data_IF_931016834071
#
_entry.id   IF_931016834071
#
_cell.length_a   1.000
_cell.length_b   1.000
_cell.length_c   1.000
_cell.angle_alpha   90.00
_cell.angle_beta   90.00
_cell.angle_gamma   90.00
#
_symmetry.space_group_name_H-M   'P 1'
#
loop_
_entity.id
_entity.type
_entity.pdbx_description
1 polymer ?
#
# COMPACT_ATOMS: atom_id res chain seq x y z
N UNK A 1 -2.54 -54.08 19.89
CA UNK A 1 -3.70 -52.98 19.23
C UNK A 1 -4.10 -52.02 19.81
N UNK A 2 -2.96 -50.62 19.55
CA UNK A 2 -2.42 -50.21 18.53
C UNK A 2 -3.13 -49.71 17.85
N UNK A 3 -3.93 -48.48 17.93
CA UNK A 3 -4.12 -47.73 16.80
C UNK A 3 -3.64 -45.91 17.30
N UNK A 4 -2.86 -45.49 16.76
CA UNK A 4 -2.54 -44.79 15.47
C UNK A 4 -3.70 -43.58 15.68
N UNK A 5 -2.64 -42.76 16.04
CA UNK A 5 -2.52 -41.44 15.11
C UNK A 5 -3.84 -40.08 15.06
N UNK A 6 -3.65 -39.18 15.87
CA UNK A 6 -4.09 -37.88 15.15
C UNK A 6 -3.38 -36.93 15.06
N UNK A 7 -2.94 -36.89 13.81
CA UNK A 7 -2.09 -35.04 13.47
C UNK A 7 -2.44 -33.89 13.05
N UNK A 8 -2.26 -33.08 13.28
CA UNK A 8 -2.76 -31.90 12.29
C UNK A 8 -4.22 -31.07 13.44
N UNK A 9 -3.80 -29.92 13.63
CA UNK A 9 -3.06 -28.29 13.46
C UNK A 9 -3.39 -27.50 14.25
N UNK A 10 -2.86 -26.58 14.59
CA UNK A 10 -3.45 -25.21 14.60
C UNK A 10 -1.84 -24.50 15.03
N UNK A 11 -1.47 -23.83 13.78
CA UNK A 11 -0.50 -23.05 13.53
C UNK A 11 -0.70 -21.27 14.42
N UNK A 12 0.07 -21.46 15.42
CA UNK A 12 -0.06 -19.97 16.10
C UNK A 12 1.27 -19.67 15.65
N UNK A 13 1.52 -18.91 14.33
CA UNK A 13 2.88 -17.96 14.22
C UNK A 13 2.85 -17.00 15.17
N UNK A 14 3.93 -17.47 16.17
CA UNK A 14 4.28 -16.44 17.27
C UNK A 14 5.45 -16.27 16.21
N UNK A 15 5.64 -15.16 15.35
CA UNK A 15 7.02 -14.54 15.58
C UNK A 15 8.10 -14.37 16.52
N UNK A 16 9.17 -15.23 16.01
CA UNK A 16 9.93 -15.15 16.60
C UNK A 16 10.70 -13.95 17.31
N UNK A 17 10.74 -13.48 18.46
CA UNK A 17 11.73 -12.99 19.00
C UNK A 17 12.91 -13.45 18.89
N UNK A 18 13.90 -12.40 18.73
CA UNK A 18 15.00 -12.62 18.84
C UNK A 18 15.18 -13.37 20.41
N UNK A 19 15.80 -14.30 20.45
CA UNK A 19 16.24 -15.03 21.65
C UNK A 19 17.22 -14.35 22.03
N UNK A 20 17.52 -13.45 22.80
CA UNK A 20 19.21 -13.40 23.27
C UNK A 20 19.42 -14.16 23.74
N UNK A 21 20.22 -15.21 22.71
CA UNK A 21 21.32 -16.04 22.99
C UNK A 21 22.62 -15.59 23.63
N UNK A 22 22.42 -15.57 25.48
CA UNK A 22 23.33 -14.96 25.94
C UNK A 22 24.29 -16.78 25.85
N UNK A 23 25.22 -16.66 25.29
CA UNK A 23 26.17 -17.65 25.74
C UNK A 23 26.89 -17.45 24.64
N UNK A 24 28.43 -16.52 24.30
CA UNK A 24 29.41 -16.85 24.86
C UNK A 24 30.41 -16.30 25.57
N UNK A 25 30.45 -16.15 26.78
CA UNK A 25 31.84 -16.35 27.26
C UNK A 25 32.55 -14.56 27.12
N UNK A 26 32.26 -13.88 27.70
CA UNK A 26 33.16 -12.39 27.87
C UNK A 26 33.84 -12.63 29.10
N UNK A 27 34.81 -13.02 29.47
CA UNK A 27 35.47 -12.74 30.26
C UNK A 27 36.58 -11.20 29.90
N UNK A 28 35.44 -10.18 30.42
CA UNK A 28 35.41 -9.19 30.92
C UNK A 28 36.27 -8.91 32.10
N UNK A 29 37.25 -8.90 31.97
CA UNK A 29 38.53 -9.03 32.79
C UNK A 29 37.67 -7.66 33.94
N UNK A 30 38.02 -8.53 35.00
CA UNK A 30 37.90 -7.71 36.70
C UNK A 30 38.21 -6.28 36.68
N UNK A 31 37.10 -5.17 36.72
CA UNK A 31 37.73 -3.98 37.45
C UNK A 31 36.33 -3.60 38.66
N UNK A 32 36.93 -4.62 39.62
CA UNK A 32 35.46 -3.49 40.80
C UNK A 32 36.71 -2.14 41.05
N UNK A 33 36.14 -1.17 41.17
CA UNK A 33 36.16 0.42 41.57
C UNK A 33 36.66 0.97 40.43
N UNK A 34 36.18 1.18 39.00
CA UNK A 34 36.66 2.31 37.84
C UNK A 34 35.08 2.96 37.63
N UNK A 35 35.11 4.58 37.65
CA UNK A 35 34.36 4.89 37.56
C UNK A 35 33.96 5.25 35.75
N UNK A 36 34.95 4.14 34.80
CA UNK A 36 35.39 4.27 33.57
C UNK A 36 34.85 2.66 33.02
N UNK A 37 33.80 2.97 31.75
CA UNK A 37 33.75 1.52 31.10
C UNK A 37 34.41 0.94 30.08
N UNK A 38 34.73 -0.47 30.49
CA UNK A 38 35.24 -1.18 29.25
C UNK A 38 34.91 -0.41 27.98
N UNK A 39 35.80 -0.92 27.37
CA UNK A 39 36.46 -0.33 25.63
C UNK A 39 35.44 -1.18 25.01
N UNK A 40 35.23 -2.33 24.77
CA UNK A 40 34.50 -3.37 24.33
C UNK A 40 32.80 -3.42 24.30
N UNK A 41 32.62 -2.57 25.55
CA UNK A 41 31.25 -2.12 25.95
C UNK A 41 30.39 -0.97 25.50
N UNK A 42 31.79 0.30 25.18
CA UNK A 42 31.05 1.49 24.70
C UNK A 42 31.45 1.14 23.06
N UNK A 43 32.28 0.09 22.46
CA UNK A 43 32.24 -0.12 21.10
C UNK A 43 30.72 -1.25 20.88
N UNK A 44 30.73 -2.13 21.19
CA UNK A 44 29.14 -2.48 20.90
C UNK A 44 27.99 -1.57 20.96
N UNK A 45 28.24 -0.43 22.05
CA UNK A 45 26.83 0.51 21.90
C UNK A 45 26.59 1.71 21.06
N UNK A 46 28.44 1.26 20.30
CA UNK A 46 28.29 2.83 19.48
C UNK A 46 27.81 2.03 18.12
N UNK A 47 28.02 1.02 18.27
CA UNK A 47 27.50 -0.16 17.21
C UNK A 47 26.08 -0.53 17.29
N UNK A 48 25.62 -0.40 18.17
CA UNK A 48 23.97 -0.36 18.85
C UNK A 48 23.20 0.96 18.47
N UNK A 49 23.71 2.12 18.59
CA UNK A 49 23.00 2.96 18.40
C UNK A 49 23.31 3.75 16.90
N UNK A 50 24.24 3.02 16.54
CA UNK A 50 24.69 3.34 14.92
C UNK A 50 23.34 2.70 13.99
N UNK A 51 23.18 1.54 14.72
CA UNK A 51 21.86 0.44 14.05
C UNK A 51 20.53 1.02 14.08
N UNK A 52 20.11 1.47 15.33
CA UNK A 52 19.34 2.25 15.98
C UNK A 52 18.85 3.75 14.95
N UNK A 53 20.14 4.51 14.66
CA UNK A 53 19.91 5.45 14.03
C UNK A 53 19.88 5.60 12.51
N UNK A 54 20.21 4.19 11.92
CA UNK A 54 20.15 3.28 10.43
C UNK A 54 18.79 3.01 10.35
N UNK A 55 18.23 2.50 11.08
CA UNK A 55 16.96 1.65 11.58
C UNK A 55 15.63 3.31 11.44
N UNK A 56 15.93 3.90 12.14
CA UNK A 56 14.86 5.08 12.53
C UNK A 56 14.82 5.78 11.29
N UNK A 57 15.87 6.27 10.37
CA UNK A 57 16.35 6.98 9.03
C UNK A 57 15.40 6.15 8.01
N UNK A 58 15.62 4.80 8.03
CA UNK A 58 14.90 3.84 6.78
C UNK A 58 13.85 3.79 7.44
N UNK A 59 13.58 3.80 8.69
CA UNK A 59 11.62 3.67 8.95
C UNK A 59 11.10 4.88 8.50
N UNK A 60 11.23 6.04 9.05
CA UNK A 60 11.07 7.33 8.23
C UNK A 60 10.77 7.43 6.81
N UNK A 61 11.92 7.17 6.34
CA UNK A 61 11.62 7.00 4.66
C UNK A 61 10.40 6.20 4.11
N UNK A 62 10.44 4.71 4.73
CA UNK A 62 9.19 4.11 4.42
C UNK A 62 8.03 4.81 4.86
N UNK A 63 7.71 5.29 6.19
CA UNK A 63 6.83 5.67 6.33
C UNK A 63 6.53 6.79 5.89
N UNK A 64 7.17 7.59 5.12
CA UNK A 64 6.36 8.98 4.22
C UNK A 64 6.45 7.88 3.04
N UNK A 65 6.67 7.33 2.54
CA UNK A 65 6.44 6.63 0.96
C UNK A 65 4.86 6.09 0.83
N UNK A 66 4.85 4.94 2.15
CA UNK A 66 3.24 4.54 2.41
C UNK A 66 2.22 5.31 2.65
N UNK A 67 2.58 6.92 3.25
CA UNK A 67 1.20 7.92 3.78
C UNK A 67 1.38 8.40 2.25
N UNK A 68 2.16 8.46 1.49
CA UNK A 68 1.87 9.22 0.01
C UNK A 68 1.37 8.37 -0.79
N UNK A 69 1.46 6.47 -0.18
CA UNK A 69 0.55 5.53 -1.45
C UNK A 69 -0.79 5.67 -0.64
N UNK A 70 -1.14 5.94 0.68
CA UNK A 70 -2.33 5.76 1.33
C UNK A 70 -2.90 6.85 0.57
N UNK A 71 -2.60 8.34 0.51
CA UNK A 71 -3.18 9.33 0.43
C UNK A 71 -3.53 9.23 -1.32
N UNK A 72 -2.53 8.68 -2.13
CA UNK A 72 -3.14 8.40 -3.38
C UNK A 72 -4.23 7.16 -3.29
N UNK A 73 -4.10 6.35 -2.54
CA UNK A 73 -5.37 5.38 -2.92
C UNK A 73 -6.59 5.86 -2.25
N UNK A 74 -6.54 6.45 -1.22
CA UNK A 74 -7.65 7.45 -0.83
C UNK A 74 -8.70 8.40 -2.26
N UNK A 75 -7.50 9.58 -2.31
CA UNK A 75 -7.97 10.21 -3.51
C UNK A 75 -8.66 8.77 -4.76
N UNK A 76 -8.10 8.07 -5.14
CA UNK A 76 -8.45 7.09 -6.02
C UNK A 76 -9.62 6.48 -5.44
N UNK A 77 -10.18 6.19 -4.48
CA UNK A 77 -11.42 5.50 -3.66
C UNK A 77 -12.46 6.85 -4.39
N UNK A 78 -12.47 8.46 -3.71
CA UNK A 78 -13.54 8.97 -4.23
C UNK A 78 -14.18 9.06 -5.35
N UNK A 79 -12.85 8.64 -6.72
CA UNK A 79 -13.55 8.57 -7.77
C UNK A 79 -13.64 9.95 -8.80
N UNK A 80 -13.55 10.77 -7.90
CA UNK A 80 -13.51 13.04 -8.50
C UNK A 80 -12.89 12.94 -9.67
N UNK A 81 -11.23 12.78 -9.37
CA UNK A 81 -10.22 12.83 -9.91
C UNK A 81 -9.95 11.86 -10.81
N UNK A 82 -9.20 12.11 -11.89
CA UNK A 82 -8.67 11.23 -13.57
C UNK A 82 -7.74 10.93 -13.15
N UNK A 83 -6.70 11.53 -12.76
CA UNK A 83 -5.91 11.13 -12.12
C UNK A 83 -5.68 11.04 -10.94
N UNK A 84 -5.37 10.05 -9.94
CA UNK A 84 -5.34 10.70 -8.50
C UNK A 84 -4.07 11.28 -7.73
N UNK A 85 -2.90 11.29 -8.49
CA UNK A 85 -1.97 11.75 -8.43
C UNK A 85 -1.71 13.70 -8.32
N UNK A 86 -2.38 14.37 -9.10
CA UNK A 86 -2.47 15.64 -9.53
C UNK A 86 -3.01 16.25 -8.31
N UNK A 87 -3.23 15.91 -6.86
CA UNK A 87 -3.78 16.27 -5.39
C UNK A 87 -2.22 16.04 -5.28
N UNK A 88 -1.56 17.33 -4.95
CA UNK A 88 -0.42 17.30 -4.07
C UNK A 88 -1.03 16.54 -2.43
N UNK A 89 0.19 15.60 -1.99
CA UNK A 89 0.03 15.14 -0.49
C UNK A 89 0.53 16.25 0.54
N UNK A 90 -0.96 15.68 1.38
CA UNK A 90 -0.70 16.93 2.13
C UNK A 90 -0.83 15.83 3.93
N UNK A 91 -0.03 16.02 4.59
CA UNK A 91 -0.33 15.03 5.66
C UNK A 91 -1.77 15.48 6.85
N UNK A 92 -2.35 16.74 6.51
CA UNK A 92 -3.87 17.14 6.83
C UNK A 92 -4.97 16.70 6.23
N UNK A 93 -4.52 15.66 5.18
CA UNK A 93 -5.86 14.82 4.34
C UNK A 93 -6.05 13.27 5.00
N UNK A 94 -4.73 13.31 5.91
CA UNK A 94 -4.65 11.74 6.53
C UNK A 94 -4.95 11.55 8.02
N UNK A 95 -4.71 13.05 8.82
CA UNK A 95 -5.12 13.15 10.16
C UNK A 95 -6.58 13.97 10.30
N UNK A 96 -6.97 14.02 9.47
CA UNK A 96 -8.47 14.82 9.51
C UNK A 96 -9.31 14.25 9.32
N UNK A 97 -10.66 14.60 9.63
CA UNK A 97 -11.79 13.71 9.00
C UNK A 97 -11.88 13.86 7.91
N UNK A 98 -12.49 12.40 7.16
CA UNK A 98 -12.59 11.96 5.83
C UNK A 98 -13.06 13.83 4.99
N UNK A 99 -13.59 15.01 5.33
CA UNK A 99 -14.48 15.93 4.75
C UNK A 99 -13.08 16.64 4.50
N UNK A 100 -11.65 17.04 4.75
CA UNK A 100 -10.80 17.63 4.37
C UNK A 100 -10.62 17.23 3.14
N UNK A 101 -10.07 16.06 2.87
CA UNK A 101 -9.67 15.30 1.51
C UNK A 101 -11.22 15.74 0.79
N UNK A 102 -12.01 16.09 1.00
CA UNK A 102 -13.11 16.06 0.19
C UNK A 102 -13.24 17.46 -0.54
N UNK A 103 -12.97 18.22 0.50
CA UNK A 103 -13.03 19.99 0.37
C UNK A 103 -11.66 20.29 -0.69
N UNK A 104 -10.93 19.84 -0.18
CA UNK A 104 -9.46 19.65 -1.31
C UNK A 104 -9.77 19.40 -2.45
N UNK A 105 -10.30 18.54 -2.46
CA UNK A 105 -10.75 17.84 -4.05
C UNK A 105 -11.55 18.66 -5.51
N UNK A 106 -12.89 19.21 -3.75
CA UNK A 106 -13.71 20.08 -4.81
C UNK A 106 -13.40 21.40 -4.62
N UNK A 107 -12.45 21.79 -4.15
CA UNK A 107 -11.82 23.25 -4.61
C UNK A 107 -10.48 23.16 -5.96
N UNK A 108 -10.18 21.92 -5.50
CA UNK A 108 -9.17 22.04 -6.91
C UNK A 108 -10.23 21.74 -8.40
N UNK A 109 -11.15 21.02 -8.29
CA UNK A 109 -11.99 20.41 -9.48
C UNK A 109 -12.94 21.79 -9.62
N UNK A 110 -12.91 23.02 -8.39
CA UNK A 110 -13.45 24.30 -8.91
C UNK A 110 -12.48 25.16 -9.78
N UNK A 111 -11.63 24.77 -9.07
CA UNK A 111 -10.24 25.96 -9.63
C UNK A 111 -9.58 25.53 -11.46
N UNK A 112 -10.17 24.16 -11.55
CA UNK A 112 -9.26 23.04 -12.71
C UNK A 112 -10.48 22.28 -13.10
N UNK A 113 -11.16 22.34 -13.59
CA UNK A 113 -12.58 21.02 -14.14
C UNK A 113 -12.21 20.11 -14.56
N UNK A 114 -11.10 20.84 -15.41
CA UNK A 114 -11.05 19.47 -16.52
C UNK A 114 -9.91 18.16 -15.80
N UNK A 115 -9.66 18.18 -14.77
CA UNK A 115 -9.01 17.20 -14.00
C UNK A 115 -10.36 16.43 -13.54
N UNK A 116 -11.20 16.72 -13.96
CA UNK A 116 -12.51 15.75 -13.29
C UNK A 116 -12.52 14.82 -14.36
N UNK A 117 -12.92 13.59 -13.97
CA UNK A 117 -13.09 12.04 -13.98
C UNK A 117 -14.18 12.33 -15.35
N UNK A 118 -13.68 12.27 -16.31
CA UNK A 118 -14.54 12.42 -17.73
C UNK A 118 -15.03 11.10 -17.94
N UNK A 119 -16.66 10.82 -17.61
CA UNK A 119 -16.98 9.48 -18.03
C UNK A 119 -17.80 9.72 -19.25
N UNK A 120 -17.64 9.37 -19.96
CA UNK A 120 -17.97 9.21 -22.06
C UNK A 120 -18.48 8.24 -21.74
N UNK A 121 -20.37 8.55 -21.52
CA UNK A 121 -21.55 7.58 -21.71
C UNK A 121 -22.01 8.00 -22.87
N UNK A 122 -22.82 6.70 -23.55
CA UNK A 122 -23.09 6.83 -24.99
C UNK A 122 -22.49 5.91 -25.77
N UNK A 123 -23.68 5.28 -26.75
CA UNK A 123 -23.32 5.00 -27.95
C UNK A 123 -22.44 5.82 -28.62
N UNK A 124 -21.06 5.66 -29.26
CA UNK A 124 -20.21 6.24 -29.88
C UNK A 124 -20.37 6.00 -31.30
N UNK A 125 -21.86 5.54 -32.00
CA UNK A 125 -21.99 5.46 -33.24
C UNK A 125 -21.19 4.71 -34.33
N UNK A 126 -20.24 4.22 -33.78
CA UNK A 126 -18.79 2.88 -34.38
C UNK A 126 -19.80 1.54 -34.59
N UNK A 127 -19.49 1.60 -35.96
CA UNK A 127 -19.93 0.01 -36.10
C UNK A 127 -21.15 0.14 -37.11
N UNK A 128 -21.72 -1.18 -37.99
CA UNK A 128 -22.58 -1.22 -38.73
C UNK A 128 -23.83 -1.38 -37.67
N UNK A 129 -24.44 -0.18 -37.37
CA UNK A 129 -26.07 -0.42 -36.61
C UNK A 129 -26.91 -1.41 -37.70
N UNK A 130 -26.38 -2.44 -38.24
CA UNK A 130 -27.27 -3.57 -38.64
C UNK A 130 -28.52 -4.01 -37.38
N UNK A 131 -29.69 -3.44 -37.30
CA UNK A 131 -30.73 -3.83 -36.15
C UNK A 131 -30.30 -5.06 -36.02
N UNK A 132 -31.06 -5.79 -34.86
CA UNK A 132 -31.39 -7.24 -34.47
C UNK A 132 -32.84 -7.47 -35.10
N UNK A 133 -32.90 -6.91 -36.60
CA UNK A 133 -33.53 -8.07 -37.94
C UNK A 133 -32.93 -9.39 -37.69
N UNK A 134 -33.96 -9.79 -37.57
CA UNK A 134 -33.65 -11.18 -37.56
C UNK A 134 -33.24 -11.60 -39.34
N UNK A 135 -32.18 -12.14 -39.69
CA UNK A 135 -31.59 -12.60 -40.62
C UNK A 135 -32.61 -13.50 -41.63
N UNK A 136 -33.41 -13.09 -42.56
CA UNK A 136 -34.48 -14.03 -42.93
C UNK A 136 -33.28 -14.94 -44.43
N UNK A 137 -32.95 -15.75 -44.23
CA UNK A 137 -31.95 -16.81 -45.10
C UNK A 137 -32.61 -16.97 -46.52
N UNK A 138 -34.21 -17.71 -45.82
CA UNK A 138 -35.00 -17.78 -47.18
C UNK A 138 -35.31 -16.14 -48.20
N UNK A 139 -35.53 -15.50 -47.50
CA UNK A 139 -35.82 -14.17 -48.29
C UNK A 139 -34.43 -13.55 -49.24
N UNK A 140 -33.09 -14.22 -48.54
CA UNK A 140 -31.83 -13.59 -49.36
C UNK A 140 -31.88 -14.93 -50.58
N UNK A 141 -32.06 -16.18 -49.98
CA UNK A 141 -32.40 -16.97 -51.48
C UNK A 141 -33.59 -17.13 -52.86
N UNK A 142 -34.69 -16.36 -52.22
CA UNK A 142 -35.51 -15.92 -53.10
C UNK A 142 -35.22 -15.11 -54.08
N UNK A 143 -34.37 -14.35 -53.94
CA UNK A 143 -34.02 -13.01 -54.91
C UNK A 143 -34.79 -11.82 -55.07
N UNK A 144 -35.77 -11.59 -53.77
CA UNK A 144 -36.63 -10.43 -54.05
C UNK A 144 -36.02 -9.41 -53.58
N UNK A 145 -35.63 -8.42 -54.39
CA UNK A 145 -35.02 -7.05 -54.83
C UNK A 145 -36.25 -6.41 -54.42
N UNK A 146 -36.53 -5.42 -53.34
CA UNK A 146 -37.50 -4.33 -53.13
C UNK A 146 -39.14 -5.03 -53.51
#
# INVERSE_FOLDING_TARGET
MSNATLDATEGSNLKSDPTSSLDEQSEADQIADSDTFPRSYVEQLRQESGKYRQDARDAGARADDLAKRLHTALVAATGKLADPTDLPYDEAHLDGDALSLTEAIDELLTRKPHLAVRKVAGDVGQGSRNGTGTVDLLGMLRGNNV
#
